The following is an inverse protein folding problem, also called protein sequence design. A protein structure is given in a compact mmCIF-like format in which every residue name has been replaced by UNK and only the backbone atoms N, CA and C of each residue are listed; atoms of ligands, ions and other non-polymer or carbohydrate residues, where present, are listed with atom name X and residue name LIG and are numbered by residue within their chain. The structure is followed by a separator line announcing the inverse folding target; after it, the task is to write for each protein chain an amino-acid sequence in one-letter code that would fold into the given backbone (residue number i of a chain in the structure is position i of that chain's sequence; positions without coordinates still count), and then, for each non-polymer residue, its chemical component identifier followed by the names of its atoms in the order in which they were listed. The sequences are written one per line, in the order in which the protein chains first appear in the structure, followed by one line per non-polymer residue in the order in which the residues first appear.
data_IF_725360119270
#
_entry.id   IF_725360119270
#
_cell.length_a   1.000
_cell.length_b   1.000
_cell.length_c   1.000
_cell.angle_alpha   90.00
_cell.angle_beta   90.00
_cell.angle_gamma   90.00
#
_symmetry.space_group_name_H-M   'P 1'
#
loop_
_entity.id
_entity.type
_entity.pdbx_description
1 polymer ?
#
# COMPACT_ATOMS: atom_id res chain seq x y z
N UNK A 1 -6.65 1.33 -9.79
CA UNK A 1 -7.47 1.05 -8.05
C UNK A 1 -8.77 1.63 -8.12
N UNK A 2 -9.33 1.05 -7.52
CA UNK A 2 -10.65 1.47 -6.63
C UNK A 2 -10.90 1.51 -5.40
N UNK A 3 -11.46 2.60 -4.64
CA UNK A 3 -11.31 2.69 -2.87
C UNK A 3 -12.86 2.50 -2.74
N UNK A 4 -12.88 1.77 -1.55
CA UNK A 4 -14.25 1.40 -1.35
C UNK A 4 -14.68 1.32 0.31
N UNK A 5 -15.48 1.14 0.83
CA UNK A 5 -15.71 0.56 2.38
C UNK A 5 -16.76 -0.56 1.82
N UNK A 6 -16.45 -1.49 2.58
CA UNK A 6 -17.19 -2.67 2.56
C UNK A 6 -18.66 -2.68 3.63
N UNK A 7 -18.99 -3.84 3.89
CA UNK A 7 -20.85 -3.88 4.16
C UNK A 7 -20.50 -3.41 5.97
N UNK A 8 -19.08 -3.81 6.10
CA UNK A 8 -19.24 -3.35 7.89
C UNK A 8 -18.56 -2.15 7.89
N UNK A 9 -18.25 -1.24 6.68
CA UNK A 9 -17.25 0.10 6.78
C UNK A 9 -15.87 0.04 6.81
N UNK A 10 -15.53 -1.06 6.59
CA UNK A 10 -13.87 -1.46 6.57
C UNK A 10 -13.40 -0.79 5.29
N UNK A 11 -12.19 -0.17 4.95
CA UNK A 11 -11.51 0.46 4.12
C UNK A 11 -10.75 -0.42 3.09
N UNK A 12 -11.16 -0.67 1.67
CA UNK A 12 -11.14 -1.81 1.03
C UNK A 12 -10.38 -1.44 -0.38
N UNK A 13 -9.48 -1.72 -1.35
CA UNK A 13 -8.85 -1.61 -2.29
C UNK A 13 -8.86 -2.73 -3.21
N UNK A 14 -9.47 -2.42 -4.41
CA UNK A 14 -9.22 -3.09 -5.59
C UNK A 14 -8.52 -2.91 -6.91
N UNK A 15 -7.98 -3.86 -7.60
CA UNK A 15 -7.33 -3.47 -8.82
C UNK A 15 -7.04 -4.42 -9.47
N UNK A 16 -7.18 -3.90 -10.95
CA UNK A 16 -6.71 -5.17 -11.71
C UNK A 16 -4.95 -5.05 -12.07
N UNK A 17 -4.71 -6.35 -12.60
CA UNK A 17 -3.51 -6.37 -13.06
C UNK A 17 -2.56 -5.27 -13.63
N UNK A 18 -1.71 -3.95 -13.21
CA UNK A 18 -0.38 -4.96 -12.48
C UNK A 18 -0.44 -4.86 -10.96
N UNK A 19 -1.49 -3.67 -10.53
CA UNK A 19 -1.90 -2.81 -9.14
C UNK A 19 -2.20 -3.86 -8.44
N UNK A 20 -2.59 -5.19 -8.51
CA UNK A 20 -3.00 -6.47 -7.05
C UNK A 20 -2.43 -6.55 -6.36
N UNK A 21 -1.22 -6.87 -5.64
CA UNK A 21 -0.51 -6.84 -5.01
C UNK A 21 -0.82 -5.40 -4.09
N UNK A 22 -0.34 -3.99 -4.87
CA UNK A 22 -0.80 -3.15 -4.20
C UNK A 22 -2.10 -2.43 -3.41
N UNK A 23 -3.30 -2.97 -4.08
CA UNK A 23 -4.33 -3.34 -3.21
C UNK A 23 -4.58 -4.22 -2.35
N UNK A 24 -4.13 -5.31 -2.18
CA UNK A 24 -4.28 -6.14 -0.83
C UNK A 24 -2.95 -5.56 0.03
N UNK A 25 -1.77 -5.00 -0.22
CA UNK A 25 -1.32 -4.32 0.66
C UNK A 25 -1.95 -3.46 1.63
N UNK A 26 -2.52 -2.33 0.82
CA UNK A 26 -3.04 -1.62 1.45
C UNK A 26 -4.79 -1.93 2.30
N UNK A 27 -5.44 -2.62 2.11
CA UNK A 27 -6.48 -3.55 2.45
C UNK A 27 -5.73 -4.66 3.48
N UNK A 28 -4.56 -4.94 3.72
CA UNK A 28 -4.80 -6.09 4.73
C UNK A 28 -3.83 -4.81 5.86
N UNK A 29 -2.06 -4.87 5.43
CA UNK A 29 -1.25 -4.35 5.90
C UNK A 29 -1.20 -2.69 6.48
N UNK A 30 -1.88 -1.98 6.22
CA UNK A 30 -1.90 -0.62 6.71
C UNK A 30 -3.96 0.08 6.71
N UNK A 31 -4.19 -1.10 6.43
CA UNK A 31 -5.83 -1.31 6.36
C UNK A 31 -6.40 0.17 7.97
N UNK A 32 -6.81 1.24 7.33
CA UNK A 32 -7.35 2.21 7.83
C UNK A 32 -6.13 2.87 9.24
N UNK A 33 -4.85 1.81 9.18
CA UNK A 33 -3.99 2.48 9.96
C UNK A 33 -3.11 3.55 9.65
N UNK A 34 -3.66 5.10 9.58
CA UNK A 34 -3.30 6.14 9.23
C UNK A 34 -1.97 6.47 9.75
N UNK A 35 -1.05 6.08 10.75
CA UNK A 35 0.23 6.04 11.20
C UNK A 35 0.92 5.14 10.25
N UNK A 36 0.79 3.79 9.95
CA UNK A 36 1.41 3.14 9.38
C UNK A 36 1.50 3.78 7.78
N UNK A 37 0.21 4.66 7.70
CA UNK A 37 0.01 4.91 6.49
C UNK A 37 0.86 6.44 5.76
N UNK A 38 1.20 7.00 6.86
CA UNK A 38 2.19 7.90 6.76
C UNK A 38 3.77 7.70 6.73
N UNK A 39 4.06 6.35 7.56
CA UNK A 39 5.51 6.17 8.00
C UNK A 39 5.74 5.43 6.28
N UNK A 40 4.86 4.98 5.74
CA UNK A 40 4.67 4.17 4.42
C UNK A 40 5.33 5.12 3.25
N UNK A 41 4.35 6.65 3.41
CA UNK A 41 4.72 7.42 2.85
C UNK A 41 6.37 8.28 3.06
N UNK A 42 6.28 8.24 4.43
CA UNK A 42 7.77 8.96 4.37
C UNK A 42 9.07 8.25 3.92
N UNK A 43 8.64 6.85 4.26
CA UNK A 43 9.72 5.90 3.55
C UNK A 43 9.93 6.10 1.40
N UNK A 44 9.08 5.97 0.81
CA UNK A 44 8.86 6.33 -0.34
C UNK A 44 9.14 7.76 -0.36
N UNK A 45 9.23 8.90 0.44
CA UNK A 45 9.51 10.24 0.30
C UNK A 45 11.22 10.55 0.58
N UNK A 46 12.23 9.50 1.20
CA UNK A 46 13.30 9.71 1.24
C UNK A 46 14.12 8.48 0.07
N UNK A 47 13.07 7.83 -0.46
CA UNK A 47 13.76 6.86 -1.56
C UNK A 47 14.56 5.44 -0.79
N UNK A 48 14.75 5.22 0.69
CA UNK A 48 15.22 4.05 0.77
C UNK A 48 14.30 3.71 2.14
N UNK A 49 14.41 2.04 2.21
CA UNK A 49 14.33 1.42 3.52
C UNK A 49 13.47 0.28 3.00
N UNK A 50 12.70 -0.53 4.32
CA UNK A 50 12.38 -1.68 4.35
C UNK A 50 11.33 -1.79 5.28
N UNK A 51 10.27 -2.57 5.26
CA UNK A 51 9.31 -2.20 6.22
C UNK A 51 8.69 -4.41 5.90
N UNK A 52 8.09 -4.90 6.63
CA UNK A 52 7.25 -6.73 6.99
C UNK A 52 6.42 -6.08 7.73
N UNK A 53 4.97 -6.37 6.68
CA UNK A 53 3.96 -6.12 7.59
C UNK A 53 3.37 -7.58 7.82
N UNK A 54 2.20 -7.37 7.62
CA UNK A 54 1.51 -8.74 8.45
C UNK A 54 1.43 -9.75 6.70
N UNK A 55 1.16 -9.26 6.02
CA UNK A 55 0.92 -9.86 4.47
C UNK A 55 2.18 -9.98 3.78
N UNK A 56 2.72 -8.44 3.46
CA UNK A 56 3.85 -8.29 2.58
C UNK A 56 5.12 -7.52 3.05
N UNK A 57 6.49 -8.24 2.70
CA UNK A 57 7.24 -7.23 2.74
C UNK A 57 7.45 -5.64 1.65
N UNK A 58 8.05 -5.11 1.56
CA UNK A 58 7.99 -3.58 1.24
C UNK A 58 9.62 -3.11 1.11
N UNK A 59 9.75 -2.85 0.22
CA UNK A 59 11.48 -2.55 0.46
C UNK A 59 11.67 -1.41 -0.73
N UNK A 60 12.08 -0.48 -0.58
CA UNK A 60 12.75 1.05 -1.24
C UNK A 60 13.58 0.24 -2.27
N UNK A 61 14.33 0.07 -3.37
CA UNK A 61 15.13 0.06 -4.27
C UNK A 61 15.51 1.09 -5.68
N UNK A 62 16.28 1.50 -5.93
CA UNK A 62 16.45 2.40 -7.08
C UNK A 62 15.15 2.91 -7.91
N UNK A 63 14.71 3.80 -6.88
CA UNK A 63 13.39 4.27 -7.31
C UNK A 63 12.30 3.58 -7.86
N UNK A 64 12.01 2.08 -7.47
CA UNK A 64 11.32 1.25 -7.40
C UNK A 64 10.73 0.82 -5.51
N UNK A 65 9.21 0.07 -5.64
CA UNK A 65 8.91 -0.52 -4.49
C UNK A 65 8.88 -1.83 -5.04
N UNK A 66 9.70 -2.61 -4.15
CA UNK A 66 9.76 -3.95 -4.49
C UNK A 66 8.34 -4.86 -3.27
N UNK A 67 7.23 -5.29 -3.59
CA UNK A 67 6.25 -5.69 -3.25
C UNK A 67 6.16 -6.86 -2.94
N UNK A 68 6.51 -8.15 -1.82
CA UNK A 68 6.57 -9.25 -1.92
C UNK A 68 5.25 -9.73 -0.59
N UNK A 69 4.21 -10.93 -1.18
CA UNK A 69 3.84 -11.47 -0.06
C UNK A 69 4.31 -12.43 0.44
N UNK A 70 3.81 -12.38 1.27
CA UNK A 70 4.98 -13.34 2.59
C UNK A 70 4.53 -14.71 2.64
N UNK A 71 2.64 -14.86 2.26
CA UNK A 71 2.17 -16.08 1.80
C UNK A 71 2.49 -16.94 0.65
N UNK A 72 2.73 -16.61 -0.44
CA UNK A 72 3.03 -16.46 -1.70
C UNK A 72 3.94 -16.69 -2.17
N UNK A 73 4.31 -17.15 -3.57
CA UNK A 73 5.37 -16.76 -4.13
C UNK A 73 5.13 -15.30 -5.10
N UNK A 74 3.98 -14.86 -5.17
CA UNK A 74 3.65 -13.24 -5.80
C UNK A 74 4.64 -12.22 -5.53
N UNK A 75 5.23 -11.16 -6.47
CA UNK A 75 5.89 -10.04 -6.02
C UNK A 75 5.41 -9.00 -7.09
N UNK A 76 5.70 -8.10 -7.28
CA UNK A 76 5.93 -6.80 -8.27
C UNK A 76 6.67 -5.87 -7.43
N UNK A 77 6.95 -5.20 -8.82
CA UNK A 77 7.66 -3.90 -8.63
C UNK A 77 6.97 -2.73 -9.21
N UNK A 78 7.06 -1.43 -8.39
CA UNK A 78 6.26 -0.32 -8.58
C UNK A 78 7.27 0.50 -8.84
N UNK A 79 6.71 1.98 -9.58
CA UNK A 79 7.92 3.10 -9.38
C UNK A 79 7.32 3.78 -8.27
N UNK A 80 8.50 4.25 -7.07
CA UNK A 80 8.04 4.42 -5.99
C UNK A 80 6.92 5.98 -5.92
N UNK A 81 6.91 6.90 -7.06
CA UNK A 81 5.78 7.77 -7.53
C UNK A 81 4.42 7.08 -7.88
N UNK A 82 4.22 6.10 -8.74
CA UNK A 82 3.08 5.47 -8.32
C UNK A 82 2.40 4.90 -7.35
N UNK A 83 3.15 4.10 -6.33
CA UNK A 83 3.06 3.69 -4.63
C UNK A 83 2.91 4.95 -4.09
N UNK A 84 3.51 6.05 -4.49
CA UNK A 84 2.89 7.37 -3.40
C UNK A 84 2.21 8.05 -3.72
N UNK A 85 1.47 7.90 -5.00
CA UNK A 85 0.11 8.12 -5.43
C UNK A 85 -1.02 7.48 -4.70
N UNK A 86 -0.71 6.60 -4.91
CA UNK A 86 -1.46 5.52 -4.19
C UNK A 86 -2.13 5.45 -2.63
N UNK A 87 -0.75 5.09 -1.67
CA UNK A 87 -0.97 6.19 -0.71
C UNK A 87 -1.48 6.70 -0.05
N UNK A 88 -1.24 8.16 -0.72
CA UNK A 88 -2.07 9.37 -0.88
C UNK A 88 -3.37 9.51 -0.61
N UNK A 89 -3.84 8.78 -1.93
CA UNK A 89 -4.88 8.45 -2.43
C UNK A 89 -5.53 7.54 -1.05
N UNK A 90 -5.02 6.54 -0.97
CA UNK A 90 -5.39 5.98 0.59
C UNK A 90 -5.52 6.92 1.90
N UNK A 91 -5.17 6.95 2.00
CA UNK A 91 -4.63 8.20 2.92
C UNK A 91 -6.03 8.94 3.45
N UNK A 92 -5.72 9.99 2.30
CA UNK A 92 -7.94 10.83 2.06
C UNK A 92 -8.68 10.16 2.23
N UNK A 93 -8.41 8.77 1.46
CA UNK A 93 -9.68 7.82 1.71
C UNK A 93 -10.11 7.99 2.89
N UNK A 94 -9.21 7.41 3.68
CA UNK A 94 -9.54 6.87 5.39
C UNK A 94 -9.53 7.38 5.97
N UNK A 95 -9.12 9.11 5.80
CA UNK A 95 -9.34 10.24 6.71
C UNK A 95 -10.54 10.56 6.66
N UNK A 96 -11.24 10.90 5.10
CA UNK A 96 -12.51 11.36 4.99
C UNK A 96 -13.53 11.01 5.46
N UNK A 97 -13.60 10.18 6.68
CA UNK A 97 -15.21 9.25 7.13
C UNK A 97 -14.77 9.78 8.74
N UNK A 98 -14.11 10.26 9.04
CA UNK A 98 -14.75 11.51 10.40
C UNK A 98 -15.96 12.54 10.14
#
# INVERSE_FOLDING_TARGET
MKLYRDQDGVARAEADSPQVLLAEFLASDIQGDTVMVAHVISLCLKGQGELTGNAFSFELSEGQVNLENLFTEEAAQYPVEQVLLSLQKWQKFIQCSG
#
